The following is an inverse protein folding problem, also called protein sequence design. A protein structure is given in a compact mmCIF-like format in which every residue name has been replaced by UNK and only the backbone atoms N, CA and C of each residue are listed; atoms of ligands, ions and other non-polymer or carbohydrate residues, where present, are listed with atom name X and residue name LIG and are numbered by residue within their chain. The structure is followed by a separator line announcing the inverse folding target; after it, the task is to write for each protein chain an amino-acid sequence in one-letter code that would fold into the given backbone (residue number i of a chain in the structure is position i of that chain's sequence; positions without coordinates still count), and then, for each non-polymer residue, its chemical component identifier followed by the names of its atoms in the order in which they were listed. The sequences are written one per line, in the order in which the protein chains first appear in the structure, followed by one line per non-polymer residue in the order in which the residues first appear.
data_IF_551570677549
#
_entry.id   IF_551570677549
#
_cell.length_a   1.000
_cell.length_b   1.000
_cell.length_c   1.000
_cell.angle_alpha   90.00
_cell.angle_beta   90.00
_cell.angle_gamma   90.00
#
_symmetry.space_group_name_H-M   'P 1'
#
loop_
_entity.id
_entity.type
_entity.pdbx_description
1 polymer ?
#
# COMPACT_ATOMS: atom_id res chain seq x y z
N UNK A 1 -25.16 23.44 3.24
CA UNK A 1 -24.50 22.39 2.61
C UNK A 1 -23.63 21.93 2.99
N UNK A 2 -23.77 20.70 3.55
CA UNK A 2 -22.30 20.48 4.17
C UNK A 2 -21.30 20.38 3.09
N UNK A 3 -20.79 21.55 3.08
CA UNK A 3 -19.58 21.43 2.59
C UNK A 3 -18.62 20.28 2.74
N UNK A 4 -18.73 20.09 1.78
CA UNK A 4 -17.79 18.73 2.36
C UNK A 4 -16.19 18.85 1.58
N UNK A 5 -15.06 19.43 2.18
CA UNK A 5 -13.98 19.80 1.65
C UNK A 5 -13.38 18.58 1.77
N UNK A 6 -12.50 18.38 0.41
CA UNK A 6 -11.76 16.90 0.01
C UNK A 6 -10.18 17.32 0.35
N UNK A 7 -9.62 16.11 1.11
CA UNK A 7 -8.46 15.86 1.66
C UNK A 7 -7.29 17.22 0.45
N UNK A 8 -8.17 16.62 -0.72
CA UNK A 8 -7.25 17.26 -1.88
C UNK A 8 -6.78 18.59 -1.51
N UNK A 9 -8.03 19.14 -1.31
CA UNK A 9 -8.33 21.00 -0.85
C UNK A 9 -7.30 20.94 -0.09
N UNK A 10 -7.39 20.42 1.37
CA UNK A 10 -6.52 20.51 2.71
C UNK A 10 -5.51 20.34 2.46
N UNK A 11 -4.57 19.20 1.67
CA UNK A 11 -2.93 19.45 0.70
C UNK A 11 -2.64 20.43 0.23
N UNK A 12 -3.83 21.43 -0.70
CA UNK A 12 -3.31 21.71 -2.09
C UNK A 12 -3.04 21.22 -3.19
N UNK A 13 -3.37 19.86 -3.28
CA UNK A 13 -3.55 18.64 -4.59
C UNK A 13 -5.35 19.02 -4.93
N UNK A 14 -4.86 18.77 -6.38
CA UNK A 14 -6.19 18.31 -6.76
C UNK A 14 -7.02 16.67 -6.74
N UNK A 15 -7.90 16.07 -6.61
CA UNK A 15 -8.16 15.01 -6.62
C UNK A 15 -7.35 14.37 -7.71
N UNK A 16 -7.06 14.37 -8.27
CA UNK A 16 -6.63 13.72 -9.75
C UNK A 16 -4.90 13.66 -9.07
N UNK A 17 -4.13 14.34 -8.69
CA UNK A 17 -2.92 14.65 -7.82
C UNK A 17 -2.77 13.34 -6.86
N UNK A 18 -4.31 14.02 -6.03
CA UNK A 18 -4.04 12.88 -4.83
C UNK A 18 -4.22 11.43 -4.90
N UNK A 19 -5.08 10.71 -6.13
CA UNK A 19 -5.27 9.88 -6.34
C UNK A 19 -3.67 9.06 -7.22
N UNK A 20 -3.06 9.79 -7.67
CA UNK A 20 -1.98 9.33 -8.27
C UNK A 20 -0.82 9.20 -7.70
N UNK A 21 -0.93 10.00 -6.47
CA UNK A 21 0.16 9.93 -5.53
C UNK A 21 -0.47 8.57 -4.90
N UNK A 22 -1.41 8.54 -4.48
CA UNK A 22 -1.56 7.01 -3.66
C UNK A 22 -1.74 5.65 -4.33
N UNK A 23 -1.85 6.27 -5.79
CA UNK A 23 -1.14 5.22 -6.53
C UNK A 23 0.18 4.33 -6.33
N UNK A 24 0.88 5.58 -6.82
CA UNK A 24 2.41 5.69 -6.44
C UNK A 24 2.97 4.69 -4.84
N UNK A 25 1.77 5.07 -3.81
CA UNK A 25 2.19 4.74 -2.38
C UNK A 25 1.47 3.07 -3.03
N UNK A 26 0.30 2.98 -3.39
CA UNK A 26 -0.08 1.33 -3.71
C UNK A 26 0.52 0.46 -4.14
N UNK A 27 1.53 1.14 -5.30
CA UNK A 27 2.65 0.30 -6.21
C UNK A 27 4.30 -0.03 -5.28
N UNK A 28 4.13 1.14 -4.73
CA UNK A 28 5.51 0.72 -3.64
C UNK A 28 4.98 -0.69 -2.63
N UNK A 29 3.59 -0.67 -2.41
CA UNK A 29 3.45 -1.18 -0.71
C UNK A 29 3.17 -2.87 -1.70
N UNK A 30 2.78 -3.23 -2.76
CA UNK A 30 3.15 -4.47 -4.14
C UNK A 30 4.22 -4.75 -4.10
N UNK A 31 5.16 -3.77 -4.33
CA UNK A 31 6.67 -4.18 -4.63
C UNK A 31 7.60 -5.15 -3.32
N UNK A 32 6.72 -4.12 -2.43
CA UNK A 32 7.32 -4.53 -0.92
C UNK A 32 6.49 -6.21 -0.56
N UNK A 33 5.63 -6.19 -1.29
CA UNK A 33 4.73 -7.59 -0.73
C UNK A 33 5.67 -8.83 -1.64
N UNK A 34 5.94 -8.46 -2.69
CA UNK A 34 6.74 -9.40 -3.65
C UNK A 34 8.20 -9.82 -3.08
N UNK A 35 8.67 -7.96 -2.91
CA UNK A 35 10.06 -8.47 -2.26
C UNK A 35 10.35 -9.26 -1.02
N UNK A 36 9.55 -9.05 -0.26
CA UNK A 36 9.75 -9.54 1.14
C UNK A 36 8.50 -11.47 1.18
N UNK A 37 8.23 -11.15 0.21
CA UNK A 37 7.66 -12.73 0.03
C UNK A 37 8.54 -13.50 -0.59
N UNK A 38 9.57 -12.75 -1.57
CA UNK A 38 10.75 -13.59 -1.95
C UNK A 38 12.08 -13.81 -1.04
N UNK A 39 11.93 -12.81 -0.04
CA UNK A 39 13.30 -12.94 1.28
C UNK A 39 12.69 -14.06 2.28
N UNK A 40 11.84 -14.35 2.60
CA UNK A 40 10.94 -15.39 3.58
C UNK A 40 10.99 -16.79 2.91
N UNK A 41 10.54 -16.33 1.80
CA UNK A 41 10.92 -18.22 1.21
C UNK A 41 12.57 -18.44 0.71
N UNK A 42 13.27 -17.50 0.67
CA UNK A 42 14.72 -17.91 0.57
C UNK A 42 15.20 -18.45 1.84
N UNK A 43 15.07 -17.32 3.11
CA UNK A 43 15.33 -17.85 4.18
C UNK A 43 15.16 -18.93 4.89
N UNK A 44 13.70 -19.11 4.77
CA UNK A 44 13.08 -20.44 4.99
C UNK A 44 14.01 -21.61 4.46
N UNK A 45 14.12 -21.45 3.07
CA UNK A 45 14.97 -22.57 2.65
C UNK A 45 16.60 -22.70 3.56
N UNK A 46 17.09 -21.63 3.91
CA UNK A 46 18.17 -21.84 4.26
C UNK A 46 18.15 -22.15 5.90
N UNK A 47 17.22 -22.54 6.54
CA UNK A 47 16.81 -22.41 7.44
C UNK A 47 16.67 -21.59 8.78
N UNK A 48 16.55 -20.06 8.69
CA UNK A 48 16.30 -18.85 9.43
C UNK A 48 15.14 -18.70 9.07
N UNK A 49 14.36 -20.11 9.95
CA UNK A 49 13.23 -19.14 10.25
C UNK A 49 12.42 -18.32 11.03
N UNK A 50 13.41 -17.41 11.82
CA UNK A 50 12.83 -16.59 12.56
C UNK A 50 13.30 -15.62 11.59
N UNK A 51 14.39 -14.98 10.62
CA UNK A 51 13.76 -14.44 9.34
C UNK A 51 13.00 -14.57 8.87
N UNK A 52 12.50 -15.72 8.11
CA UNK A 52 11.20 -16.32 7.55
C UNK A 52 9.93 -15.74 8.37
N UNK A 53 9.68 -15.31 9.29
CA UNK A 53 8.72 -15.10 10.16
C UNK A 53 8.75 -13.11 10.47
N UNK A 54 9.96 -12.87 10.15
CA UNK A 54 9.71 -11.34 10.36
C UNK A 54 9.57 -10.92 8.67
N UNK A 55 9.90 -11.32 7.99
CA UNK A 55 9.53 -11.45 6.60
C UNK A 55 7.78 -11.33 6.49
N UNK A 56 7.62 -12.40 6.68
CA UNK A 56 5.98 -12.50 6.37
C UNK A 56 5.24 -11.84 7.46
N UNK A 57 5.63 -11.19 8.75
CA UNK A 57 5.10 -10.11 9.51
C UNK A 57 5.13 -8.63 8.59
N UNK A 58 6.40 -8.42 7.84
CA UNK A 58 6.46 -7.17 7.00
C UNK A 58 5.47 -7.64 5.90
N UNK A 59 5.31 -8.17 5.06
CA UNK A 59 4.42 -8.76 3.99
C UNK A 59 3.21 -8.29 4.22
N UNK A 60 2.54 -8.75 5.43
CA UNK A 60 0.96 -8.50 6.42
C UNK A 60 1.07 -7.20 6.99
N UNK A 61 1.88 -6.98 6.99
CA UNK A 61 1.60 -5.42 7.08
C UNK A 61 1.62 -4.41 5.91
N UNK A 62 2.40 -4.63 4.83
CA UNK A 62 2.41 -4.56 3.23
C UNK A 62 0.69 -4.66 2.73
N UNK A 63 0.37 -5.69 2.80
CA UNK A 63 -0.77 -6.10 2.75
C UNK A 63 -1.93 -5.36 2.75
N UNK A 64 -1.78 -5.00 4.16
CA UNK A 64 -2.86 -4.24 5.13
C UNK A 64 -2.68 -2.89 4.76
N UNK A 65 -1.49 -1.98 4.46
CA UNK A 65 -1.46 -1.11 4.24
C UNK A 65 -2.16 -0.89 2.54
N UNK A 66 -1.70 -1.85 1.69
CA UNK A 66 -2.08 -1.51 0.06
C UNK A 66 -3.49 -1.75 0.41
N UNK A 67 -4.21 -2.18 1.25
CA UNK A 67 -5.77 -2.66 0.96
C UNK A 67 -6.31 -1.12 1.63
N UNK A 68 -5.79 -0.44 2.92
CA UNK A 68 -5.93 0.98 2.94
C UNK A 68 -5.95 1.92 1.88
N UNK A 69 -4.93 2.12 1.09
CA UNK A 69 -4.47 2.82 0.03
C UNK A 69 -5.61 2.61 -0.92
N UNK A 70 -5.69 1.51 -1.24
CA UNK A 70 -7.10 1.11 -2.15
C UNK A 70 -8.18 1.86 -1.97
N UNK A 71 -8.68 1.53 -0.56
CA UNK A 71 -9.95 1.85 -0.19
C UNK A 71 -10.02 3.66 0.03
N UNK A 72 -8.60 4.25 0.33
CA UNK A 72 -8.49 5.95 0.21
C UNK A 72 -8.66 6.51 -1.61
N UNK A 73 -8.43 5.51 -2.46
CA UNK A 73 -8.77 5.72 -3.84
C UNK A 73 -9.87 5.98 -4.00
N UNK A 74 -10.37 4.61 -3.79
CA UNK A 74 -11.96 4.15 -4.22
C UNK A 74 -13.19 5.61 -3.67
N UNK A 75 -12.78 5.97 -2.28
CA UNK A 75 -13.20 7.14 -1.55
C UNK A 75 -13.36 8.14 -2.72
N UNK A 76 -12.09 8.65 -3.05
CA UNK A 76 -12.12 9.44 -4.32
C UNK A 76 -12.30 9.21 -5.72
N UNK A 77 -13.51 8.54 -5.60
CA UNK A 77 -13.83 7.79 -7.14
C UNK A 77 -12.94 8.19 -7.66
N UNK A 78 -11.90 7.40 -7.26
CA UNK A 78 -10.62 6.92 -8.22
C UNK A 78 -10.24 5.56 -8.92
N UNK A 79 -9.14 5.55 -9.72
CA UNK A 79 -9.58 3.83 -10.00
C UNK A 79 -8.18 3.66 -9.67
N UNK A 80 -8.42 2.56 -8.72
CA UNK A 80 -6.46 1.81 -8.39
C UNK A 80 -6.29 0.74 -9.59
N UNK A 81 -4.67 1.36 -9.30
CA UNK A 81 -3.92 0.59 -10.51
C UNK A 81 -4.16 -1.51 -10.04
N UNK A 82 -4.47 -1.93 -9.33
CA UNK A 82 -5.00 -3.16 -9.28
C UNK A 82 -5.90 -3.22 -7.91
#
# INVERSE_FOLDING_TARGET
MAHHQSNAEETGMSEKELVDSLNRALAWELRAIALYSHYSAYVSGIHRLHLADHFNNEVNESVTNAATVRSAIVKLDGTAIT
#
